data_IF_332821704594
#
_entry.id   IF_332821704594
#
_cell.length_a   1.000
_cell.length_b   1.000
_cell.length_c   1.000
_cell.angle_alpha   90.00
_cell.angle_beta   90.00
_cell.angle_gamma   90.00
#
_symmetry.space_group_name_H-M   'P 1'
#
loop_
_entity.id
_entity.type
_entity.pdbx_description
1 polymer ?
#
# COMPACT_ATOMS: atom_id res chain seq x y z
N UNK A 1 1.53 -14.63 -21.62
CA UNK A 1 1.94 -15.46 -20.86
C UNK A 1 2.42 -14.95 -19.16
N UNK A 2 1.50 -15.54 -18.47
CA UNK A 2 1.12 -14.99 -17.18
C UNK A 2 2.58 -14.43 -16.35
N UNK A 3 3.10 -13.35 -16.30
CA UNK A 3 4.71 -13.01 -15.52
C UNK A 3 4.66 -13.50 -14.41
N UNK A 4 3.39 -13.43 -13.33
CA UNK A 4 3.77 -14.17 -11.77
C UNK A 4 3.31 -15.66 -11.61
N UNK A 5 3.13 -15.93 -12.78
CA UNK A 5 2.58 -17.76 -12.82
C UNK A 5 3.60 -18.57 -11.67
N UNK A 6 3.23 -18.84 -10.73
CA UNK A 6 3.47 -19.59 -9.87
C UNK A 6 3.94 -19.05 -8.47
N UNK A 7 4.01 -17.52 -8.49
CA UNK A 7 4.18 -16.64 -7.04
C UNK A 7 3.28 -16.73 -6.19
N UNK A 8 3.42 -16.82 -5.34
CA UNK A 8 2.73 -16.59 -4.16
C UNK A 8 3.33 -15.51 -3.45
N UNK A 9 1.88 -14.59 -2.87
CA UNK A 9 1.42 -13.42 -2.70
C UNK A 9 0.86 -12.83 -1.72
N UNK A 10 1.46 -12.40 -0.44
CA UNK A 10 0.22 -12.61 0.20
C UNK A 10 0.23 -10.89 0.27
N UNK A 11 -1.27 -10.73 0.53
CA UNK A 11 -1.95 -9.25 -0.01
C UNK A 11 -2.85 -8.66 1.51
N UNK A 12 -1.85 -7.09 2.24
CA UNK A 12 -2.64 -6.75 3.72
C UNK A 12 -3.36 -5.34 2.74
N UNK A 13 -4.11 -5.25 3.85
CA UNK A 13 -5.10 -3.90 3.50
C UNK A 13 -6.51 -4.00 2.51
N UNK A 14 -6.87 -5.32 2.62
CA UNK A 14 -8.02 -5.23 1.24
C UNK A 14 -9.59 -5.34 2.64
N UNK A 15 -10.37 -4.00 1.96
CA UNK A 15 -11.14 -3.79 3.06
C UNK A 15 -12.47 -3.79 1.94
N UNK A 16 -12.26 -3.68 0.74
CA UNK A 16 -13.65 -3.93 0.09
C UNK A 16 -13.07 -4.04 -1.98
N UNK A 17 -13.98 -3.90 -2.30
CA UNK A 17 -13.99 -4.22 -3.72
C UNK A 17 -13.41 -2.89 -4.64
N UNK A 18 -13.40 -1.52 -3.59
CA UNK A 18 -13.10 0.05 -4.18
C UNK A 18 -11.66 -0.26 -3.55
N UNK A 19 -10.71 -1.10 -2.98
CA UNK A 19 -9.47 -0.91 -1.92
C UNK A 19 -8.21 -0.43 -3.41
N UNK A 20 -7.00 -0.35 -3.03
CA UNK A 20 -6.13 -0.40 -3.84
C UNK A 20 -6.02 -2.14 -4.21
N UNK A 21 -5.56 -2.52 -2.57
CA UNK A 21 -5.48 -4.30 -2.50
C UNK A 21 -5.90 -5.07 -3.46
N UNK A 22 -7.23 -4.67 -3.48
CA UNK A 22 -8.70 -5.24 -4.83
C UNK A 22 -7.75 -5.23 -6.12
N UNK A 23 -7.29 -3.99 -6.00
CA UNK A 23 -6.85 -3.53 -7.89
C UNK A 23 -5.27 -4.62 -7.81
N UNK A 24 -5.15 -4.62 -6.89
CA UNK A 24 -3.35 -5.49 -6.34
C UNK A 24 -3.59 -6.76 -6.74
N UNK A 25 -4.95 -7.18 -6.54
CA UNK A 25 -4.91 -9.10 -6.09
C UNK A 25 -5.53 -9.41 -7.68
N UNK A 26 -6.64 -8.04 -8.09
CA UNK A 26 -6.83 -8.65 -9.71
C UNK A 26 -6.06 -9.03 -10.37
N UNK A 27 -4.64 -7.96 -10.09
CA UNK A 27 -3.52 -7.77 -11.32
C UNK A 27 -2.77 -8.95 -11.27
N UNK A 28 -2.46 -9.41 -9.97
CA UNK A 28 -1.53 -10.39 -9.32
C UNK A 28 -2.50 -11.63 -9.92
N UNK A 29 -3.60 -12.09 -9.96
CA UNK A 29 -4.10 -13.54 -9.82
C UNK A 29 -4.34 -13.04 -11.36
N UNK A 30 -5.06 -12.35 -12.26
CA UNK A 30 -4.61 -12.73 -14.02
C UNK A 30 -3.66 -12.54 -14.07
N UNK A 31 -2.61 -12.66 -13.49
CA UNK A 31 -0.97 -12.80 -14.12
C UNK A 31 -0.42 -14.13 -13.36
N UNK A 32 -1.29 -15.06 -12.90
CA UNK A 32 -0.63 -16.16 -12.76
C UNK A 32 -0.70 -15.91 -11.00
N UNK A 33 -0.11 -15.55 -10.40
CA UNK A 33 -0.08 -15.39 -8.77
C UNK A 33 -1.33 -16.30 -8.18
N UNK A 34 -0.70 -16.99 -6.96
CA UNK A 34 -1.56 -17.58 -5.90
C UNK A 34 -1.44 -16.70 -4.62
N UNK A 35 -2.51 -16.51 -3.79
CA UNK A 35 -2.47 -15.00 -3.31
C UNK A 35 -3.18 -15.41 -1.91
N UNK A 36 -2.73 -14.94 -0.70
CA UNK A 36 -3.32 -15.09 0.89
C UNK A 36 -3.64 -13.42 1.01
N UNK A 37 -4.63 -13.35 1.91
CA UNK A 37 -4.69 -11.88 2.32
C UNK A 37 -4.66 -11.61 3.51
N UNK A 38 -4.42 -10.66 4.31
CA UNK A 38 -5.03 -10.26 6.17
C UNK A 38 -6.20 -8.98 5.83
N UNK A 39 -6.96 -9.25 7.42
CA UNK A 39 -8.23 -8.74 8.07
C UNK A 39 -7.68 -7.95 9.18
N UNK A 40 -8.77 -7.43 9.81
CA UNK A 40 -8.51 -6.57 11.07
C UNK A 40 -9.47 -6.96 11.44
N UNK A 41 -9.69 -8.04 12.41
CA UNK A 41 -10.72 -8.06 13.89
C UNK A 41 -11.44 -8.87 13.22
N UNK A 42 -12.59 -9.86 13.55
CA UNK A 42 -13.91 -10.23 13.23
C UNK A 42 -14.34 -9.93 12.58
N UNK A 43 -15.28 -8.89 12.85
CA UNK A 43 -16.14 -7.67 11.74
C UNK A 43 -15.49 -7.75 10.50
N UNK A 44 -14.31 -8.37 10.01
CA UNK A 44 -14.08 -8.24 8.40
C UNK A 44 -13.89 -9.63 7.82
N UNK A 45 -13.57 -10.66 8.74
CA UNK A 45 -13.48 -11.76 8.13
C UNK A 45 -14.10 -12.40 7.13
N UNK A 46 -15.53 -12.11 7.25
CA UNK A 46 -16.37 -12.72 6.28
C UNK A 46 -16.48 -12.12 5.09
N UNK A 47 -16.04 -10.95 5.10
CA UNK A 47 -16.25 -9.97 3.84
C UNK A 47 -14.74 -10.07 2.99
N UNK A 48 -13.58 -11.12 4.24
CA UNK A 48 -12.36 -10.78 3.79
C UNK A 48 -12.61 -12.21 2.79
N UNK A 49 -12.84 -12.93 3.45
CA UNK A 49 -12.87 -14.34 3.32
C UNK A 49 -13.75 -14.68 1.73
N UNK A 50 -15.01 -13.80 1.37
CA UNK A 50 -15.40 -13.99 0.13
C UNK A 50 -14.31 -13.37 -1.05
N UNK A 51 -13.93 -12.02 -0.38
CA UNK A 51 -13.51 -11.41 -1.60
C UNK A 51 -11.66 -12.20 -1.52
N UNK A 52 -11.06 -13.20 -0.94
CA UNK A 52 -10.55 -14.24 -1.01
C UNK A 52 -10.64 -15.46 -2.34
N UNK A 53 -11.89 -15.99 -1.99
CA UNK A 53 -12.97 -16.65 -2.66
C UNK A 53 -12.93 -16.78 -4.49
N UNK A 54 -12.78 -15.04 -4.64
CA UNK A 54 -12.97 -14.86 -5.89
C UNK A 54 -11.69 -14.91 -7.10
N UNK A 55 -10.32 -14.85 -5.76
CA UNK A 55 -9.13 -15.27 -6.34
C UNK A 55 -8.21 -16.96 -6.35
N UNK A 56 -9.23 -17.43 -5.88
CA UNK A 56 -9.26 -18.81 -5.65
C UNK A 56 -8.10 -19.09 -4.12
N UNK A 57 -8.51 -18.26 -3.84
CA UNK A 57 -7.77 -18.45 -2.31
C UNK A 57 -8.47 -18.34 -0.87
N UNK A 58 -8.29 -19.39 0.15
CA UNK A 58 -9.10 -19.67 1.25
C UNK A 58 -8.20 -19.37 2.38
N UNK A 59 -6.51 -18.70 1.43
CA UNK A 59 -5.82 -18.20 2.96
C UNK A 59 -6.13 -16.60 3.52
N UNK A 60 -6.68 -16.57 4.31
CA UNK A 60 -7.15 -15.52 5.13
C UNK A 60 -6.76 -15.25 6.96
N UNK A 61 -6.21 -14.25 7.36
CA UNK A 61 -4.78 -14.20 8.22
C UNK A 61 -5.89 -12.96 9.15
N UNK A 62 -5.89 -13.15 10.33
CA UNK A 62 -6.20 -12.13 11.30
C UNK A 62 -4.76 -11.45 11.60
N UNK A 63 -5.05 -9.71 11.58
CA UNK A 63 -3.59 -9.29 11.59
C UNK A 63 -4.38 -7.88 11.65
N UNK A 64 -4.01 -7.69 13.01
CA UNK A 64 -3.76 -6.20 13.77
C UNK A 64 -2.61 -5.79 13.29
N UNK A 65 -1.55 -5.20 12.42
CA UNK A 65 -0.29 -4.37 12.55
C UNK A 65 0.29 -3.30 13.57
N UNK A 66 -1.11 -3.18 14.41
CA UNK A 66 -0.08 -2.36 16.11
C UNK A 66 -0.05 -3.34 16.50
N UNK A 67 0.21 -4.98 16.62
CA UNK A 67 0.34 -6.02 17.48
C UNK A 67 1.51 -6.77 16.76
N UNK A 68 2.86 -6.52 16.79
CA UNK A 68 4.32 -7.29 16.64
C UNK A 68 4.01 -8.92 16.58
N UNK A 69 3.14 -9.56 17.62
CA UNK A 69 2.51 -10.31 18.31
C UNK A 69 1.83 -11.41 16.82
N UNK A 70 0.82 -10.41 16.63
CA UNK A 70 -0.13 -10.90 15.69
C UNK A 70 0.05 -10.55 14.37
N UNK A 71 1.47 -9.79 14.10
CA UNK A 71 2.53 -9.76 12.66
C UNK A 71 2.72 -10.79 12.34
N UNK A 72 3.91 -11.63 13.53
CA UNK A 72 4.84 -12.37 13.68
C UNK A 72 3.52 -14.14 13.69
N UNK A 73 2.22 -14.26 13.88
CA UNK A 73 1.30 -14.99 13.89
C UNK A 73 1.11 -15.14 12.42
N UNK A 74 0.93 -13.90 11.45
CA UNK A 74 0.60 -14.52 10.12
C UNK A 74 1.55 -15.28 9.20
N UNK A 75 2.91 -14.50 9.45
CA UNK A 75 4.10 -15.53 8.95
C UNK A 75 4.26 -17.01 9.52
N UNK A 76 3.87 -17.31 10.61
CA UNK A 76 4.19 -18.36 11.32
C UNK A 76 3.04 -19.19 10.87
N UNK A 77 2.02 -18.93 10.88
CA UNK A 77 0.64 -20.22 10.56
C UNK A 77 0.56 -19.88 8.65
N UNK A 78 1.68 -18.89 7.85
CA UNK A 78 1.34 -18.83 6.44
C UNK A 78 2.52 -19.91 6.19
N UNK A 79 3.48 -20.08 6.69
CA UNK A 79 4.64 -21.13 6.55
C UNK A 79 4.57 -22.59 6.48
N UNK A 80 3.01 -22.86 7.48
CA UNK A 80 1.90 -23.92 6.86
C UNK A 80 1.80 -24.74 5.75
N UNK A 81 1.22 -23.55 5.14
CA UNK A 81 0.95 -23.49 3.79
C UNK A 81 1.57 -23.14 2.42
N UNK A 82 2.59 -22.28 2.46
CA UNK A 82 3.99 -21.96 1.93
C UNK A 82 5.16 -22.38 2.31
N UNK A 83 5.82 -23.08 1.60
CA UNK A 83 7.37 -23.12 1.78
C UNK A 83 8.20 -21.91 1.37
N UNK A 84 7.76 -20.64 0.97
CA UNK A 84 8.20 -19.63 0.94
C UNK A 84 7.00 -18.20 0.07
N UNK A 85 7.62 -17.40 0.12
CA UNK A 85 6.84 -16.06 -0.25
C UNK A 85 7.56 -15.05 -1.41
N UNK A 86 7.60 -15.10 -2.13
CA UNK A 86 7.53 -14.04 -3.41
C UNK A 86 7.36 -12.68 -3.39
N UNK A 87 6.04 -12.82 -2.83
CA UNK A 87 5.77 -11.25 -2.46
C UNK A 87 5.25 -10.73 -1.45
N UNK A 88 5.35 -9.89 -0.60
CA UNK A 88 4.65 -8.74 0.36
C UNK A 88 3.90 -7.79 -0.05
N UNK A 89 2.71 -7.51 -0.11
CA UNK A 89 2.30 -5.80 -0.28
C UNK A 89 1.42 -5.44 0.75
N UNK A 90 1.81 -4.58 0.89
CA UNK A 90 1.43 -3.53 2.23
C UNK A 90 0.39 -2.24 1.84
N UNK A 91 -0.45 -2.55 1.72
CA UNK A 91 -1.49 -1.43 1.71
C UNK A 91 -2.11 -1.30 2.51
N UNK A 92 -1.73 -1.02 4.01
CA UNK A 92 -1.74 -0.55 5.49
C UNK A 92 -1.69 1.31 5.28
N UNK A 93 -2.71 1.56 5.79
CA UNK A 93 -2.68 3.24 6.06
C UNK A 93 -3.35 3.37 7.74
N UNK A 94 -3.41 4.16 8.68
CA UNK A 94 -4.46 4.71 9.38
C UNK A 94 -3.99 5.60 10.06
N UNK A 95 -4.82 6.79 10.01
CA UNK A 95 -4.84 7.83 11.11
C UNK A 95 -5.89 8.75 11.86
N UNK A 96 -5.75 8.66 13.08
CA UNK A 96 -7.09 9.26 13.97
C UNK A 96 -7.50 10.17 13.01
N UNK A 97 -9.54 10.28 13.07
CA UNK A 97 -9.65 11.82 12.39
C UNK A 97 -9.48 12.81 12.54
N UNK A 98 -9.02 13.08 14.37
CA UNK A 98 -8.64 14.37 14.71
C UNK A 98 -7.11 14.43 13.69
N UNK A 99 -6.26 13.80 13.25
CA UNK A 99 -5.05 14.37 13.19
C UNK A 99 -4.78 14.24 11.56
N UNK A 100 -6.22 14.33 10.60
CA UNK A 100 -6.60 14.66 9.35
C UNK A 100 -7.56 15.93 9.35
N UNK A 101 -8.30 16.01 10.50
CA UNK A 101 -9.19 16.99 10.79
C UNK A 101 -9.17 18.78 10.62
N UNK A 102 -9.04 19.53 10.12
CA UNK A 102 -8.78 21.11 10.02
C UNK A 102 -7.34 21.14 9.53
N UNK A 103 -6.97 22.39 10.15
CA UNK A 103 -5.05 22.38 10.06
C UNK A 103 -4.58 21.63 10.33
N UNK A 104 -3.05 21.35 9.92
CA UNK A 104 -2.25 20.87 10.88
C UNK A 104 -1.73 20.75 12.01
N UNK A 105 -1.97 22.04 12.56
CA UNK A 105 -1.32 22.16 14.33
C UNK A 105 -2.92 22.18 14.62
N UNK A 106 -3.92 21.96 14.29
CA UNK A 106 -4.93 22.28 15.23
C UNK A 106 -5.60 20.49 15.15
N UNK A 107 -5.14 19.48 14.42
CA UNK A 107 -5.20 18.32 14.79
C UNK A 107 -3.40 17.53 14.85
N UNK A 108 -2.57 18.43 15.37
CA UNK A 108 -1.08 17.47 15.91
C UNK A 108 -1.54 17.02 17.43
N UNK A 109 -1.21 16.18 17.98
CA UNK A 109 -0.86 15.38 19.19
C UNK A 109 -0.53 14.90 18.81
N UNK A 110 0.45 14.28 20.14
CA UNK A 110 1.41 13.26 20.50
C UNK A 110 0.85 11.67 20.42
N UNK A 111 0.04 11.64 20.74
CA UNK A 111 -0.63 10.19 20.32
C UNK A 111 -1.63 10.25 18.72
N UNK A 112 -1.95 11.24 18.54
CA UNK A 112 -2.33 11.00 17.52
C UNK A 112 -0.79 10.51 16.21
N UNK A 113 0.02 11.39 16.16
CA UNK A 113 1.18 11.48 15.84
C UNK A 113 1.72 9.57 15.73
N UNK A 114 1.94 9.23 17.29
CA UNK A 114 2.44 7.62 17.35
C UNK A 114 1.38 6.68 17.01
N UNK A 115 0.15 7.14 16.51
CA UNK A 115 -0.32 5.85 16.17
C UNK A 115 -0.78 6.06 14.55
N UNK A 116 -0.73 7.12 13.47
CA UNK A 116 -0.44 7.31 12.54
C UNK A 116 1.05 6.86 12.15
N UNK A 117 1.82 6.79 12.70
CA UNK A 117 3.48 6.08 12.41
C UNK A 117 3.43 4.43 12.72
N UNK A 118 3.11 4.25 13.89
CA UNK A 118 3.05 2.74 13.95
C UNK A 118 2.26 2.16 13.42
N UNK A 119 0.73 2.83 12.74
CA UNK A 119 0.22 1.83 12.02
C UNK A 119 0.93 2.71 10.48
N UNK A 120 0.67 3.34 10.14
CA UNK A 120 0.82 3.53 8.74
C UNK A 120 2.23 3.50 8.25
N UNK A 121 3.69 3.68 9.27
CA UNK A 121 5.23 3.94 8.47
C UNK A 121 5.75 2.39 9.35
N UNK A 122 5.64 2.29 10.66
CA UNK A 122 6.29 0.73 11.61
C UNK A 122 6.22 -0.29 10.91
N UNK A 123 4.38 -0.57 10.50
CA UNK A 123 3.69 -1.71 10.11
C UNK A 123 4.93 -2.47 9.12
N UNK A 124 5.40 -1.63 8.46
CA UNK A 124 5.95 -2.51 6.92
C UNK A 124 7.18 -2.92 7.16
N UNK A 125 8.33 -2.06 7.47
CA UNK A 125 9.72 -2.90 8.08
C UNK A 125 9.50 -4.25 8.85
N UNK A 126 8.23 -3.80 10.00
CA UNK A 126 7.54 -4.93 10.94
C UNK A 126 7.45 -6.12 10.16
N UNK A 127 6.42 -5.93 9.00
CA UNK A 127 5.81 -7.05 8.30
C UNK A 127 6.96 -7.73 7.42
N UNK A 128 7.19 -6.73 6.82
CA UNK A 128 8.85 -7.70 6.31
C UNK A 128 9.77 -7.49 7.11
N UNK A 129 10.50 -7.36 8.25
CA UNK A 129 10.64 -8.60 8.87
C UNK A 129 10.53 -9.90 9.37
N UNK A 130 9.46 -9.64 9.92
CA UNK A 130 8.48 -11.24 10.29
C UNK A 130 8.26 -12.63 9.24
N UNK A 131 8.46 -11.25 8.00
CA UNK A 131 8.61 -12.39 6.38
C UNK A 131 10.06 -12.93 6.17
N UNK A 132 11.09 -12.46 6.68
CA UNK A 132 12.11 -12.97 6.31
C UNK A 132 12.54 -14.54 6.20
N UNK A 133 11.99 -15.44 7.03
CA UNK A 133 12.13 -16.60 6.77
C UNK A 133 11.51 -17.40 6.00
N UNK A 134 10.56 -16.19 5.52
CA UNK A 134 9.58 -17.36 3.84
C UNK A 134 10.48 -16.39 2.86
N UNK A 135 10.78 -15.41 2.78
CA UNK A 135 11.66 -14.30 1.82
C UNK A 135 12.62 -15.09 1.21
N UNK A 136 12.64 -15.72 -0.30
CA UNK A 136 13.77 -15.95 -0.66
C UNK A 136 14.30 -15.12 -1.83
N UNK A 137 15.57 -15.47 -2.10
CA UNK A 137 16.18 -14.77 -3.56
C UNK A 137 15.35 -14.40 -4.35
N UNK A 138 14.96 -13.26 -5.06
CA UNK A 138 13.90 -13.19 -5.89
C UNK A 138 12.77 -12.65 -5.40
N UNK A 139 12.50 -12.73 -4.33
CA UNK A 139 11.04 -11.88 -3.74
C UNK A 139 10.86 -10.40 -3.41
N UNK A 140 10.01 -9.70 -3.47
CA UNK A 140 9.50 -8.27 -3.60
C UNK A 140 8.52 -7.59 -2.53
N UNK A 141 8.91 -6.62 -2.00
CA UNK A 141 8.37 -6.47 -0.96
C UNK A 141 7.67 -5.11 -1.55
N UNK A 142 6.12 -4.73 -1.22
CA UNK A 142 5.64 -3.48 -1.78
C UNK A 142 5.19 -2.62 -1.12
N UNK A 143 5.29 -1.59 -0.78
CA UNK A 143 4.23 -0.39 0.03
C UNK A 143 2.94 0.41 -1.03
N UNK A 144 2.12 0.88 -0.41
CA UNK A 144 1.17 2.37 -1.03
C UNK A 144 2.13 2.96 -0.12
N UNK A 145 2.31 4.11 -0.95
CA UNK A 145 2.24 5.98 0.06
C UNK A 145 1.50 7.17 -1.53
N UNK A 146 1.53 7.84 -0.71
CA UNK A 146 0.63 9.18 -1.62
C UNK A 146 1.74 10.09 -1.48
N UNK A 147 1.65 11.26 -2.76
CA UNK A 147 2.22 12.58 -2.84
C UNK A 147 2.51 13.35 -1.74
N UNK A 148 1.09 13.34 -0.86
CA UNK A 148 1.51 13.70 0.65
C UNK A 148 2.96 13.27 1.41
N UNK A 149 3.41 12.40 0.74
CA UNK A 149 5.07 12.36 1.69
C UNK A 149 5.74 13.45 1.29
N UNK A 150 6.05 13.83 0.09
CA UNK A 150 6.85 14.84 -0.87
C UNK A 150 6.86 16.34 -0.65
N UNK A 151 5.18 16.46 -0.36
CA UNK A 151 4.31 17.89 -0.78
C UNK A 151 3.42 17.98 0.34
N UNK A 152 3.51 18.91 1.45
CA UNK A 152 2.39 19.11 2.06
C UNK A 152 0.79 19.40 1.35
N UNK A 153 -0.09 18.36 1.47
CA UNK A 153 -1.57 18.36 1.31
C UNK A 153 -2.40 18.64 2.36
N UNK A 154 -3.42 19.57 2.26
CA UNK A 154 -3.87 20.19 2.87
C UNK A 154 -5.13 18.63 3.35
N UNK A 155 -5.25 19.26 4.95
CA UNK A 155 -6.11 17.43 5.42
C UNK A 155 -5.72 16.23 5.33
N UNK A 156 -4.39 15.74 4.60
CA UNK A 156 -3.83 14.88 4.76
C UNK A 156 -2.54 15.21 6.26
N UNK A 157 -2.09 16.44 6.73
CA UNK A 157 -1.49 16.16 7.72
C UNK A 157 -0.74 15.48 8.31
N UNK A 158 -1.04 15.08 9.19
CA UNK A 158 0.24 13.78 10.04
C UNK A 158 0.10 12.57 9.58
N UNK A 159 -0.57 12.11 8.47
CA UNK A 159 -0.65 11.08 7.31
C UNK A 159 0.66 11.45 6.62
N UNK A 160 0.44 12.61 5.96
CA UNK A 160 1.86 13.19 5.29
C UNK A 160 3.41 12.94 5.64
N UNK A 161 3.37 13.17 7.36
CA UNK A 161 4.18 12.81 7.75
C UNK A 161 4.75 11.27 7.99
N UNK A 162 3.96 10.09 8.38
CA UNK A 162 3.57 9.13 8.28
C UNK A 162 4.03 8.79 7.27
N UNK A 163 3.74 8.89 6.13
CA UNK A 163 4.10 8.42 4.29
C UNK A 163 5.43 8.90 4.16
N UNK A 164 5.60 9.61 4.84
CA UNK A 164 7.31 10.35 4.75
C UNK A 164 8.50 9.14 4.85
N UNK A 165 7.88 9.07 6.09
CA UNK A 165 8.67 7.82 6.87
C UNK A 165 8.68 6.47 6.37
N UNK A 166 7.77 5.92 6.24
CA UNK A 166 7.11 5.09 5.21
C UNK A 166 8.06 4.87 3.89
N UNK A 167 8.27 6.00 2.75
CA UNK A 167 9.13 5.95 1.75
C UNK A 167 10.56 6.05 2.54
N UNK A 168 10.74 6.58 3.33
CA UNK A 168 12.35 6.27 3.96
C UNK A 168 12.54 4.75 3.94
N UNK A 169 11.47 4.57 4.83
CA UNK A 169 11.39 3.20 5.05
C UNK A 169 11.70 2.44 4.03
N UNK A 170 11.44 1.67 2.91
CA UNK A 170 11.31 1.97 1.34
C UNK A 170 12.93 1.70 1.04
N UNK A 171 14.07 2.55 1.55
CA UNK A 171 15.26 2.97 1.03
C UNK A 171 15.84 2.01 1.91
N UNK A 172 15.33 2.08 3.58
CA UNK A 172 16.51 1.29 4.23
C UNK A 172 16.10 -0.32 4.02
N UNK A 173 15.21 -0.27 3.67
CA UNK A 173 14.36 -2.08 3.56
C UNK A 173 15.46 -2.65 2.05
N UNK A 174 15.28 -1.42 0.78
CA UNK A 174 16.18 -2.22 0.06
C UNK A 174 17.30 -2.36 0.47
N UNK A 175 18.30 -1.48 0.88
CA UNK A 175 19.61 -1.79 1.40
C UNK A 175 19.98 -2.75 1.86
N UNK A 176 18.66 -3.11 3.00
CA UNK A 176 19.02 -4.25 4.25
C UNK A 176 18.56 -5.53 3.48
N UNK A 177 17.73 -5.68 2.61
CA UNK A 177 17.06 -7.15 2.03
C UNK A 177 17.93 -7.16 0.75
N UNK A 178 18.25 -6.42 0.08
CA UNK A 178 19.47 -6.25 -1.20
C UNK A 178 20.30 -7.24 -1.61
N UNK A 179 21.38 -7.35 -0.41
CA UNK A 179 22.14 -8.74 0.05
C UNK A 179 21.76 -10.16 -0.23
N UNK A 180 20.23 -10.05 0.00
CA UNK A 180 19.72 -11.05 0.03
C UNK A 180 18.90 -11.56 -1.05
N UNK A 181 19.18 -10.47 -1.91
CA UNK A 181 18.44 -10.55 -3.29
C UNK A 181 16.95 -10.19 -3.20
N UNK A 182 16.24 -9.40 -2.43
CA UNK A 182 14.94 -9.25 -2.17
C UNK A 182 14.99 -7.79 -2.58
N UNK A 183 14.18 -7.54 -3.27
CA UNK A 183 13.42 -6.03 -3.64
C UNK A 183 12.91 -5.39 -2.43
N UNK A 184 12.56 -4.02 -2.54
CA UNK A 184 11.83 -3.46 -1.52
C UNK A 184 11.49 -2.30 -2.64
N UNK A 185 9.79 -1.88 -2.62
CA UNK A 185 9.60 -0.60 -3.56
C UNK A 185 8.24 -0.18 -3.25
N UNK A 186 7.87 1.53 -3.65
CA UNK A 186 6.57 2.04 -3.17
C UNK A 186 6.08 2.06 -4.18
N UNK A 187 4.50 2.36 -4.31
CA UNK A 187 3.79 2.79 -5.18
C UNK A 187 3.35 4.12 -4.45
N UNK A 188 3.39 5.38 -5.30
CA UNK A 188 2.37 6.33 -4.82
C UNK A 188 1.51 6.92 -5.71
N UNK A 189 0.62 6.30 -5.58
CA UNK A 189 -0.90 6.68 -6.27
C UNK A 189 -1.57 7.65 -6.11
N UNK A 190 -1.98 8.16 -7.30
CA UNK A 190 -2.84 9.59 -7.42
C UNK A 190 -4.24 8.98 -6.17
N UNK A 191 -5.04 10.21 -6.12
CA UNK A 191 -6.28 10.10 -5.09
C UNK A 191 -6.92 8.98 -5.62
N UNK A 192 -8.01 8.15 -5.11
CA UNK A 192 -8.71 6.82 -5.40
C UNK A 192 -9.85 7.06 -4.25
N UNK A 193 -10.75 7.11 -4.94
CA UNK A 193 -12.24 6.97 -3.95
C UNK A 193 -12.04 6.13 -3.84
N UNK A 194 -11.55 5.35 -2.33
CA UNK A 194 -11.64 3.96 -1.55
C UNK A 194 -12.69 4.42 -0.02
N UNK A 195 -12.20 2.93 0.59
CA UNK A 195 -12.93 3.39 2.19
C UNK A 195 -12.37 4.14 2.92
N UNK A 196 -11.29 4.11 2.77
CA UNK A 196 -10.09 4.69 3.75
C UNK A 196 -10.12 6.25 3.10
N UNK A 197 -10.41 6.67 1.93
CA UNK A 197 -10.29 8.28 1.56
C UNK A 197 -11.49 8.59 1.99
N UNK A 198 -12.82 7.89 2.33
CA UNK A 198 -13.79 8.77 2.62
C UNK A 198 -13.96 9.11 4.03
N UNK A 199 -12.84 9.04 4.86
CA UNK A 199 -12.47 9.66 6.16
C UNK A 199 -11.82 11.50 5.49
N UNK A 200 -11.39 11.99 4.47
CA UNK A 200 -10.69 12.87 4.40
C UNK A 200 -11.79 14.37 3.97
N UNK A 201 -11.68 15.40 4.50
CA UNK A 201 -12.51 16.17 4.04
C UNK A 201 -12.39 16.67 2.55
N UNK A 202 -13.55 17.30 2.51
CA UNK A 202 -13.63 17.42 1.00
C UNK A 202 -12.70 16.31 -0.48
N UNK A 203 -13.00 15.43 0.05
CA UNK A 203 -11.83 14.62 -0.93
C UNK A 203 -12.30 14.58 -2.51
N UNK A 204 -13.75 15.05 -2.76
CA UNK A 204 -14.38 14.90 -4.05
C UNK A 204 -13.87 16.06 -4.49
N UNK A 205 -14.00 17.31 -3.99
CA UNK A 205 -12.68 18.28 -4.70
C UNK A 205 -11.44 18.20 -4.91
N UNK A 206 -10.77 17.40 -4.42
CA UNK A 206 -9.55 16.92 -4.40
C UNK A 206 -9.23 15.99 -6.09
N UNK A 207 -10.68 15.16 -5.59
CA UNK A 207 -10.70 14.63 -7.28
C UNK A 207 -10.85 15.06 -8.64
N UNK A 208 -11.44 15.92 -8.25
CA UNK A 208 -11.88 16.81 -9.55
C UNK A 208 -10.84 17.76 -10.02
N UNK A 209 -10.17 18.68 -8.68
CA UNK A 209 -8.75 19.02 -8.88
C UNK A 209 -7.72 18.70 -9.67
N UNK A 210 -7.32 17.06 -9.07
CA UNK A 210 -6.46 15.76 -9.77
C UNK A 210 -6.89 16.09 -11.27
N UNK A 211 -8.12 15.49 -11.69
CA UNK A 211 -8.58 15.33 -12.76
C UNK A 211 -8.36 16.12 -13.46
N UNK A 212 -8.87 17.88 -13.22
CA UNK A 212 -8.74 19.01 -14.38
C UNK A 212 -6.64 19.28 -14.58
N UNK A 213 -5.87 18.93 -13.28
CA UNK A 213 -4.76 19.36 -13.41
C UNK A 213 -3.80 17.96 -14.09
N UNK A 214 -4.04 16.59 -13.72
CA UNK A 214 -3.04 16.07 -13.99
C UNK A 214 -2.93 15.99 -15.39
N UNK A 215 -1.60 15.78 -16.07
CA UNK A 215 -1.53 15.50 -17.44
C UNK A 215 -2.61 14.22 -18.29
N UNK A 216 -3.24 13.48 -17.74
CA UNK A 216 -3.89 12.68 -18.42
C UNK A 216 -5.21 13.14 -18.19
N UNK A 217 -5.66 14.03 -17.78
CA UNK A 217 -7.01 15.03 -17.57
C UNK A 217 -7.96 14.16 -16.50
N UNK A 218 -7.65 13.10 -15.81
CA UNK A 218 -8.35 12.35 -15.18
C UNK A 218 -7.78 11.42 -13.81
N UNK A 219 -8.07 11.19 -12.74
CA UNK A 219 -7.94 10.25 -12.10
C UNK A 219 -7.66 9.09 -12.07
N UNK A 220 -6.18 7.97 -11.63
CA UNK A 220 -5.90 6.84 -12.16
C UNK A 220 -7.01 5.71 -11.17
N UNK A 221 -7.12 4.44 -11.86
CA UNK A 221 -7.98 3.79 -11.39
C UNK A 221 -7.07 3.00 -10.23
N UNK A 222 -7.97 1.99 -9.32
CA UNK A 222 -7.11 0.62 -8.68
C UNK A 222 -6.57 -0.17 -9.76
N UNK A 223 -7.32 -0.59 -10.54
CA UNK A 223 -6.63 -1.46 -12.02
C UNK A 223 -5.10 -1.25 -12.22
N UNK A 224 -5.60 0.42 -12.54
CA UNK A 224 -3.69 1.04 -13.17
C UNK A 224 -2.80 0.91 -12.33
N UNK A 225 -2.89 0.84 -10.74
CA UNK A 225 -1.96 0.72 -9.39
C UNK A 225 -1.68 -0.35 -9.41
N UNK A 226 -2.32 -1.42 -9.58
CA UNK A 226 -2.72 -2.86 -9.58
C UNK A 226 -1.52 -3.76 -10.70
N UNK A 227 -1.74 -3.14 -11.58
CA UNK A 227 -0.93 -3.50 -13.35
C UNK A 227 0.49 -2.76 -12.49
N UNK A 228 0.96 -1.29 -12.20
CA UNK A 228 2.34 -1.65 -11.69
C UNK A 228 2.90 -2.32 -10.73
N UNK A 229 2.08 -2.73 -9.67
CA UNK A 229 2.24 -3.57 -8.44
C UNK A 229 2.39 -4.77 -8.97
N UNK A 230 1.84 -5.46 -9.93
CA UNK A 230 2.33 -7.14 -10.49
C UNK A 230 3.65 -6.75 -11.30
N UNK A 231 3.53 -5.86 -12.04
CA UNK A 231 5.15 -5.64 -12.56
C UNK A 231 6.26 -5.08 -11.87
N UNK A 232 5.94 -4.60 -10.45
CA UNK A 232 7.04 -4.71 -9.15
C UNK A 232 7.28 -5.71 -8.68
N UNK A 233 6.14 -6.61 -8.78
CA UNK A 233 6.54 -8.11 -7.80
C UNK A 233 7.10 -8.90 -8.45
N UNK A 234 7.21 -8.81 -10.10
CA UNK A 234 7.69 -9.76 -10.84
C UNK A 234 8.74 -9.29 -11.16
N UNK A 235 9.45 -10.60 -11.71
CA UNK A 235 11.20 -11.00 -12.31
C UNK A 235 11.05 -9.54 -13.86
N UNK A 236 9.90 -9.50 -14.30
CA UNK A 236 10.16 -8.17 -15.03
C UNK A 236 11.05 -6.78 -14.46
N UNK A 237 11.14 -6.93 -13.05
CA UNK A 237 11.29 -5.62 -12.32
C UNK A 237 12.86 -5.63 -11.74
N UNK A 238 13.33 -7.04 -11.85
CA UNK A 238 14.36 -7.40 -10.81
C UNK A 238 15.40 -6.32 -10.83
N UNK A 239 15.81 -5.15 -11.27
CA UNK A 239 16.25 -4.17 -11.16
C UNK A 239 16.23 -2.52 -10.70
N UNK A 240 15.07 -3.04 -10.24
CA UNK A 240 14.32 -1.82 -9.26
C UNK A 240 13.93 -2.05 -7.90
N UNK A 241 14.27 -1.73 -7.04
CA UNK A 241 14.73 -1.30 -5.46
C UNK A 241 14.81 -0.19 -4.86
N UNK A 242 14.52 0.04 -4.00
CA UNK A 242 14.28 1.44 -2.99
C UNK A 242 13.66 2.83 -3.96
N UNK A 243 13.04 2.36 -5.18
CA UNK A 243 11.92 3.47 -5.83
C UNK A 243 10.39 3.37 -5.32
N UNK A 244 9.95 4.30 -5.23
CA UNK A 244 8.68 5.14 -5.22
C UNK A 244 8.24 5.27 -6.54
N UNK A 245 7.63 4.29 -7.32
CA UNK A 245 6.87 4.87 -8.36
C UNK A 245 5.65 5.31 -8.33
N UNK A 246 5.39 6.74 -9.03
CA UNK A 246 4.45 7.78 -8.98
C UNK A 246 3.84 6.14 -10.56
N UNK A 247 1.63 6.22 -9.59
CA UNK A 247 0.61 6.32 -10.35
C UNK A 247 -0.24 7.21 -10.56
N UNK A 248 -0.19 8.49 -11.23
CA UNK A 248 -0.99 9.53 -10.50
C UNK A 248 -1.50 10.12 -11.65
N UNK A 249 -1.73 9.86 -12.93
CA UNK A 249 -1.52 10.72 -13.85
C UNK A 249 -0.63 11.40 -14.86
N UNK A 250 0.23 11.50 -13.74
CA UNK A 250 1.61 12.78 -14.45
C UNK A 250 1.09 13.83 -13.41
N UNK A 251 0.12 14.20 -12.42
CA UNK A 251 -0.11 15.35 -11.51
C UNK A 251 1.22 15.27 -10.60
N UNK A 252 2.15 14.90 -10.22
CA UNK A 252 3.20 14.99 -8.81
C UNK A 252 4.51 15.54 -10.20
N UNK A 253 4.20 15.67 -11.33
CA UNK A 253 5.23 15.99 -12.02
C UNK A 253 4.95 17.58 -12.57
N UNK A 254 4.13 18.10 -12.78
CA UNK A 254 3.24 19.24 -12.75
C UNK A 254 3.04 20.57 -11.97
N UNK A 255 3.69 21.76 -11.87
CA UNK A 255 2.81 22.14 -11.06
C UNK A 255 1.36 23.10 -11.61
N UNK A 256 0.52 22.77 -11.02
CA UNK A 256 -1.40 23.39 -10.91
C UNK A 256 -1.07 24.71 -11.14
N UNK A 257 -0.91 25.51 -12.05
CA UNK A 257 -1.14 26.38 -12.20
C UNK A 257 -2.87 27.34 -12.35
N UNK A 258 -3.34 28.04 -11.63
CA UNK A 258 -4.48 28.66 -11.83
C UNK A 258 -4.33 29.44 -13.16
N UNK A 259 -5.21 29.13 -14.12
CA UNK A 259 -5.05 29.46 -15.43
C UNK A 259 -5.96 31.37 -15.07
N UNK A 260 -6.32 31.66 -14.32
CA UNK A 260 -6.92 33.42 -13.88
C UNK A 260 -5.87 34.20 -13.18
N UNK A 261 -4.96 34.15 -13.47
CA UNK A 261 -4.06 34.78 -12.69
C UNK A 261 -3.03 35.00 -14.37
N UNK A 262 -4.18 36.50 -14.73
CA UNK A 262 -3.66 37.04 -15.95
C UNK A 262 -2.94 38.48 -15.28
#
# INVERSE_FOLDING_TARGET
>A
MAFLQGKKILITGLLSNRSIAYGIAKACHREGATLAFTYVGERFKERITEFSAEFGSELVFDCDVSSDEQIAAVFRDLAQHWEHLDGLVHAIGFAPREAIAGDFLDGLSRDSFRIAHDISAYSFPAMAKAALPLLHPGASVLTLTYLGAVRAVPYYNTMGLAKASLEASVRYLAESLGPRGIRANGISAGPIKTLAASGIKDFSKLLGFVAEHAPLRRNVTIEEVGNTAAFLLSDLASGITGEITYVDGGFSQVMAVNPEVE
#
